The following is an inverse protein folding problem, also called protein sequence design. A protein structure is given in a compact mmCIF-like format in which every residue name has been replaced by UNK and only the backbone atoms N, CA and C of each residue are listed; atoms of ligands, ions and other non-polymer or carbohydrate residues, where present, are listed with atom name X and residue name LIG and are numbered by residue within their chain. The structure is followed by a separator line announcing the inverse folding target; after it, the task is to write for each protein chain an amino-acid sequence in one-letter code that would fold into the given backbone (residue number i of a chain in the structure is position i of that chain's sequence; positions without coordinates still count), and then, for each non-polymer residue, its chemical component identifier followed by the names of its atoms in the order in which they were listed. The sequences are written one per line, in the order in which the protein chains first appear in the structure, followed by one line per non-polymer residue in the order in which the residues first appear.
data_IF_934359734427
#
_entry.id   IF_934359734427
#
_cell.length_a   1.000
_cell.length_b   1.000
_cell.length_c   1.000
_cell.angle_alpha   90.00
_cell.angle_beta   90.00
_cell.angle_gamma   90.00
#
_symmetry.space_group_name_H-M   'P 1'
#
loop_
_entity.id
_entity.type
_entity.pdbx_description
1 polymer ?
#
# COMPACT_ATOMS: atom_id res chain seq x y z
N UNK A 1 -3.91 15.83 -2.66
CA UNK A 1 -4.79 15.08 -1.84
C UNK A 1 -5.61 13.90 -1.94
N UNK A 2 -6.01 13.01 -1.20
CA UNK A 2 -6.84 11.95 -1.41
C UNK A 2 -8.06 12.21 -1.83
N UNK A 3 -8.73 13.58 -1.57
CA UNK A 3 -9.94 14.03 -2.39
C UNK A 3 -9.76 14.57 -4.23
N UNK A 4 -8.78 14.45 -4.32
CA UNK A 4 -8.42 14.89 -5.31
C UNK A 4 -7.35 13.99 -6.23
N UNK A 5 -6.50 13.62 -6.31
CA UNK A 5 -5.62 12.91 -6.53
C UNK A 5 -5.98 11.28 -6.88
N UNK A 6 -5.89 11.11 -7.97
CA UNK A 6 -6.82 9.57 -8.10
C UNK A 6 -5.23 8.33 -8.42
N UNK A 7 -5.75 7.53 -8.51
CA UNK A 7 -4.61 6.24 -8.60
C UNK A 7 -4.21 6.44 -9.98
N UNK A 8 -5.35 6.50 -11.09
CA UNK A 8 -4.88 6.36 -12.64
C UNK A 8 -3.22 7.95 -12.25
N UNK A 9 -3.71 9.02 -11.66
CA UNK A 9 -2.27 9.78 -11.76
C UNK A 9 -0.98 9.24 -10.72
N UNK A 10 -1.19 8.75 -10.17
CA UNK A 10 -0.72 8.28 -9.12
C UNK A 10 0.26 6.94 -9.45
N UNK A 11 -0.41 6.11 -10.78
CA UNK A 11 -0.31 4.98 -11.65
C UNK A 11 1.37 5.82 -12.41
N UNK A 12 0.86 7.10 -13.19
CA UNK A 12 1.53 7.46 -14.08
C UNK A 12 2.72 8.36 -13.75
N UNK A 13 2.60 8.84 -12.49
CA UNK A 13 4.07 9.56 -11.67
C UNK A 13 4.81 7.99 -11.84
N UNK A 14 4.52 7.02 -10.85
CA UNK A 14 5.41 5.69 -10.82
C UNK A 14 5.81 5.08 -12.12
N UNK A 15 5.13 5.17 -13.14
CA UNK A 15 4.90 4.41 -14.53
C UNK A 15 6.63 5.70 -15.49
N UNK A 16 5.96 7.11 -15.08
CA UNK A 16 7.41 8.09 -15.76
C UNK A 16 8.58 8.36 -14.86
N UNK A 17 8.59 7.54 -13.25
CA UNK A 17 9.44 7.66 -12.85
C UNK A 17 10.86 7.02 -13.29
N UNK A 18 9.42 5.31 -13.73
CA UNK A 18 10.66 3.99 -14.04
C UNK A 18 10.71 4.09 -14.85
N UNK A 19 10.32 4.67 -15.99
CA UNK A 19 10.95 4.79 -17.31
C UNK A 19 12.12 5.82 -17.66
N UNK A 20 11.91 7.00 -16.90
CA UNK A 20 13.02 7.94 -17.02
C UNK A 20 14.59 7.18 -16.38
N UNK A 21 14.37 6.24 -15.64
CA UNK A 21 15.42 5.62 -14.90
C UNK A 21 16.01 4.22 -15.78
N UNK A 22 15.08 3.88 -16.23
CA UNK A 22 14.81 2.58 -17.66
C UNK A 22 15.52 1.55 -16.48
N UNK A 23 13.84 1.31 -15.68
CA UNK A 23 14.47 0.60 -14.61
C UNK A 23 12.74 -0.67 -14.71
N UNK A 24 12.09 -0.67 -16.25
CA UNK A 24 11.20 -1.35 -16.00
C UNK A 24 12.25 -2.77 -15.94
N UNK A 25 13.11 -2.90 -16.73
CA UNK A 25 13.78 -4.58 -16.56
C UNK A 25 13.95 -4.81 -15.08
N UNK A 26 13.76 -4.22 -14.09
CA UNK A 26 14.45 -4.84 -12.26
C UNK A 26 12.88 -4.83 -12.05
N UNK A 27 11.57 -4.16 -12.37
CA UNK A 27 10.39 -3.92 -12.03
C UNK A 27 9.57 -5.24 -12.53
N UNK A 28 9.97 -6.78 -12.43
CA UNK A 28 9.20 -7.70 -12.85
C UNK A 28 8.48 -8.29 -11.87
N UNK A 29 7.44 -9.12 -11.59
CA UNK A 29 6.17 -9.67 -10.82
C UNK A 29 7.08 -9.64 -9.66
N UNK A 30 8.20 -10.75 -9.60
CA UNK A 30 8.84 -11.55 -8.27
C UNK A 30 9.54 -10.08 -7.90
N UNK A 31 10.36 -9.17 -8.89
CA UNK A 31 11.13 -9.05 -7.80
C UNK A 31 9.77 -7.58 -7.39
N UNK A 32 9.08 -6.96 -7.72
CA UNK A 32 8.00 -6.39 -7.04
C UNK A 32 7.19 -6.79 -6.11
N UNK A 33 6.66 -7.77 -5.97
CA UNK A 33 6.24 -8.81 -4.84
C UNK A 33 6.93 -8.87 -3.65
N UNK A 34 8.66 -8.93 -3.99
CA UNK A 34 9.32 -9.38 -3.56
C UNK A 34 9.39 -8.10 -2.30
N UNK A 35 9.65 -6.28 -3.17
CA UNK A 35 10.03 -5.51 -2.60
C UNK A 35 8.95 -4.80 -1.79
N UNK A 36 7.11 -5.21 -2.32
CA UNK A 36 6.05 -5.03 -1.61
C UNK A 36 6.50 -5.91 0.12
N UNK A 37 6.66 -6.99 0.31
CA UNK A 37 7.41 -7.49 1.38
C UNK A 37 7.94 -7.04 2.08
N UNK A 38 9.32 -6.21 1.36
CA UNK A 38 10.33 -5.73 2.39
C UNK A 38 9.55 -4.48 2.69
N UNK A 39 9.33 -4.29 1.90
CA UNK A 39 8.60 -2.18 2.68
C UNK A 39 7.26 -2.69 3.69
N UNK A 40 6.86 -4.20 3.30
CA UNK A 40 5.57 -4.15 4.47
C UNK A 40 6.34 -4.26 5.81
N UNK A 41 7.29 -5.16 6.15
CA UNK A 41 8.43 -5.34 7.10
C UNK A 41 9.25 -4.14 7.36
N UNK A 42 9.29 -3.68 6.93
CA UNK A 42 10.28 -2.04 7.62
C UNK A 42 8.34 -1.13 7.91
N UNK A 43 7.34 -1.37 7.74
CA UNK A 43 6.30 -1.28 8.24
C UNK A 43 6.41 -1.66 9.76
N UNK A 44 6.11 -2.54 9.68
CA UNK A 44 5.91 -3.62 10.82
C UNK A 44 7.33 -3.52 12.14
N UNK A 45 8.39 -3.06 11.57
CA UNK A 45 9.50 -2.55 12.53
C UNK A 45 9.43 -1.77 13.51
N UNK A 46 8.14 -0.76 12.86
CA UNK A 46 7.77 0.50 13.58
C UNK A 46 7.03 0.27 15.18
N UNK A 47 6.38 -0.66 15.04
CA UNK A 47 5.70 -1.87 15.92
C UNK A 47 5.63 -2.76 16.47
N UNK A 48 6.92 -3.08 15.95
CA UNK A 48 6.71 -4.90 16.47
C UNK A 48 7.18 -5.06 18.12
N UNK A 49 7.99 -3.95 18.23
CA UNK A 49 8.25 -4.39 20.36
C UNK A 49 7.12 -3.46 20.90
N UNK A 50 6.21 -2.89 20.09
CA UNK A 50 5.27 -1.94 21.01
C UNK A 50 3.63 -2.69 21.72
N UNK A 51 3.45 -2.30 22.87
CA UNK A 51 2.21 -2.71 22.47
C UNK A 51 0.97 -2.32 21.75
N UNK A 52 0.15 -2.40 22.14
CA UNK A 52 -1.52 -2.03 20.91
C UNK A 52 -1.51 -0.44 21.83
N UNK A 53 -1.36 -0.36 22.62
CA UNK A 53 -1.12 1.28 23.36
C UNK A 53 0.08 2.21 22.81
N UNK A 54 1.49 1.60 23.11
CA UNK A 54 2.17 2.32 22.75
C UNK A 54 1.97 2.63 21.02
N UNK A 55 1.52 2.20 20.28
CA UNK A 55 1.43 1.84 18.60
C UNK A 55 0.52 3.25 18.51
N UNK A 56 -0.71 3.16 19.52
CA UNK A 56 -1.54 4.40 18.98
C UNK A 56 -0.53 5.60 19.31
N UNK A 57 0.01 5.94 20.50
CA UNK A 57 1.17 6.53 20.94
C UNK A 57 2.42 7.30 19.59
N UNK A 58 2.69 6.50 18.95
CA UNK A 58 3.55 6.63 18.37
C UNK A 58 3.16 7.22 16.85
N UNK A 59 2.05 6.71 16.61
CA UNK A 59 1.47 7.59 15.28
C UNK A 59 0.96 9.37 15.83
N UNK A 60 1.16 9.57 17.17
CA UNK A 60 0.50 10.66 17.63
C UNK A 60 2.24 11.66 17.18
N UNK A 61 3.32 10.96 17.34
CA UNK A 61 4.45 11.60 17.37
C UNK A 61 4.58 12.04 15.96
N UNK A 62 4.80 13.50 16.10
CA UNK A 62 5.08 13.80 14.29
C UNK A 62 6.41 13.72 13.48
N UNK A 63 7.42 13.47 13.99
CA UNK A 63 8.09 12.42 13.62
C UNK A 63 8.08 10.82 13.17
N UNK A 64 7.47 10.51 14.16
CA UNK A 64 7.54 9.27 13.95
C UNK A 64 6.26 8.95 12.95
N UNK A 65 5.49 9.63 12.76
CA UNK A 65 4.05 9.91 12.03
C UNK A 65 4.50 9.84 10.59
N UNK A 66 5.31 10.64 11.02
CA UNK A 66 6.47 10.89 9.10
C UNK A 66 7.11 9.82 8.97
N UNK A 67 7.61 8.88 9.26
CA UNK A 67 8.47 8.06 9.08
C UNK A 67 7.78 6.90 8.79
N UNK A 68 6.52 6.84 9.54
CA UNK A 68 5.44 5.86 9.19
C UNK A 68 4.56 5.81 8.16
N UNK A 69 4.34 7.16 7.55
CA UNK A 69 4.05 7.60 6.79
C UNK A 69 4.46 6.92 5.04
N UNK A 70 5.86 7.07 5.30
CA UNK A 70 7.09 7.34 3.82
C UNK A 70 6.80 5.86 4.14
N UNK A 71 7.02 4.90 5.37
CA UNK A 71 7.21 3.15 5.16
C UNK A 71 5.58 2.91 4.28
N UNK A 72 4.29 3.31 4.63
CA UNK A 72 3.38 3.19 4.10
C UNK A 72 3.15 3.53 2.63
N UNK A 73 3.57 4.80 2.45
CA UNK A 73 3.77 4.61 0.71
C UNK A 73 4.38 3.97 -0.22
N UNK A 74 5.87 3.64 0.69
CA UNK A 74 6.97 3.01 0.09
C UNK A 74 5.88 1.20 -0.76
N UNK A 75 5.18 0.91 0.60
CA UNK A 75 4.24 -0.03 0.10
C UNK A 75 3.05 0.11 -1.07
N UNK A 76 2.63 1.18 -0.97
CA UNK A 76 1.53 1.91 -2.07
C UNK A 76 2.29 1.47 -3.44
N UNK A 77 3.30 2.40 -3.27
CA UNK A 77 4.27 2.62 -4.57
C UNK A 77 4.71 1.66 -5.08
N UNK A 78 5.30 0.40 -4.31
CA UNK A 78 5.32 -1.07 -5.34
C UNK A 78 4.21 -1.70 -5.57
N UNK A 79 3.03 -1.24 -4.90
CA UNK A 79 1.46 -2.11 -5.25
C UNK A 79 1.33 -1.64 -6.60
N UNK A 80 0.88 -0.38 -6.86
CA UNK A 80 1.05 0.83 -7.92
C UNK A 80 1.95 0.31 -9.22
N UNK A 81 3.35 -0.26 -8.34
CA UNK A 81 4.36 -0.61 -10.07
C UNK A 81 4.08 -1.91 -10.21
N UNK A 82 3.49 -2.88 -9.30
CA UNK A 82 3.18 -3.97 -9.85
C UNK A 82 1.69 -4.04 -10.37
N UNK A 83 0.72 -3.39 -10.02
CA UNK A 83 -0.33 -2.65 -10.99
C UNK A 83 0.01 -2.64 -12.58
N UNK A 84 0.78 -1.54 -12.61
CA UNK A 84 1.48 -1.26 -14.03
C UNK A 84 1.97 -2.45 -14.79
N UNK A 85 2.95 -2.93 -14.39
CA UNK A 85 3.68 -3.80 -15.02
C UNK A 85 2.52 -5.34 -14.94
N UNK A 86 1.46 -5.54 -14.58
CA UNK A 86 1.08 -6.75 -14.31
C UNK A 86 -0.52 -6.59 -15.31
N UNK A 87 -0.27 -5.09 -15.41
CA UNK A 87 -1.57 -4.54 -16.39
C UNK A 87 -3.36 -4.56 -15.45
N UNK A 88 -2.91 -4.75 -13.96
CA UNK A 88 -4.51 -4.58 -13.15
C UNK A 88 -4.63 -3.70 -13.06
N UNK A 89 -5.90 -3.17 -12.91
CA UNK A 89 -7.08 -1.88 -12.85
C UNK A 89 -7.13 -1.88 -10.93
N UNK A 90 -6.69 -1.10 -10.48
CA UNK A 90 -6.27 -1.40 -8.89
C UNK A 90 -7.77 -1.27 -8.59
N UNK A 91 -8.50 -0.26 -9.22
CA UNK A 91 -10.24 0.41 -8.40
C UNK A 91 -10.58 -1.09 -8.88
N UNK A 92 -10.26 -1.22 -9.78
CA UNK A 92 -11.94 -2.57 -10.28
C UNK A 92 -11.59 -3.95 -9.07
N UNK A 93 -9.96 -4.18 -9.05
CA UNK A 93 -9.86 -5.43 -8.36
C UNK A 93 -10.13 -5.03 -6.79
N UNK A 94 -10.05 -3.73 -6.03
CA UNK A 94 -10.25 -3.68 -4.93
C UNK A 94 -12.02 -3.68 -4.59
N UNK A 95 -12.40 -3.28 -5.49
CA UNK A 95 -13.90 -2.83 -5.37
C UNK A 95 -14.80 -4.02 -5.85
N UNK A 96 -13.82 -5.39 -6.77
CA UNK A 96 -14.13 -6.42 -6.41
C UNK A 96 -14.08 -7.50 -5.66
N UNK A 97 -13.14 -7.29 -4.76
CA UNK A 97 -12.93 -7.56 -3.64
C UNK A 97 -13.35 -7.09 -2.18
N UNK A 98 -13.46 -5.88 -2.15
CA UNK A 98 -14.72 -5.54 -1.17
C UNK A 98 -16.15 -6.30 -1.38
N UNK A 99 -16.88 -6.49 -2.46
CA UNK A 99 -17.78 -7.13 -2.54
C UNK A 99 -17.86 -8.75 -2.25
N UNK A 100 -16.84 -9.40 -2.13
CA UNK A 100 -16.59 -10.82 -1.84
C UNK A 100 -16.56 -10.81 -0.48
N UNK A 101 -15.64 -9.47 -0.06
CA UNK A 101 -15.48 -9.70 1.48
C UNK A 101 -16.53 -9.21 2.22
N UNK A 102 -17.73 -8.37 1.72
CA UNK A 102 -18.99 -7.89 2.10
C UNK A 102 -19.90 -9.43 2.20
N UNK A 103 -19.49 -10.17 1.44
CA UNK A 103 -20.41 -11.12 0.98
C UNK A 103 -19.90 -12.32 1.80
N UNK A 104 -18.24 -12.59 2.27
CA UNK A 104 -18.02 -13.42 3.31
C UNK A 104 -17.80 -13.39 4.51
N UNK A 105 -17.72 -12.08 4.77
CA UNK A 105 -17.50 -11.29 6.02
C UNK A 105 -19.07 -10.68 6.62
N UNK A 106 -20.60 -10.60 6.55
CA UNK A 106 -21.04 -10.25 6.47
C UNK A 106 -21.34 -9.10 7.72
N UNK A 107 -21.84 -7.80 7.91
CA UNK A 107 -22.30 -6.97 9.26
C UNK A 107 -22.34 -8.06 10.83
N UNK A 108 -21.99 -7.98 11.27
CA UNK A 108 -22.50 -8.81 12.78
C UNK A 108 -23.86 -8.25 13.43
N UNK A 109 -25.03 -9.47 12.97
CA UNK A 109 -25.94 -8.79 13.75
C UNK A 109 -26.06 -8.22 15.11
N UNK A 110 -27.25 -7.50 15.77
CA UNK A 110 -27.21 -6.66 16.92
C UNK A 110 -26.76 -7.87 17.56
N UNK A 111 -25.77 -7.45 18.75
CA UNK A 111 -25.43 -8.17 20.04
C UNK A 111 -24.08 -9.25 19.93
N UNK A 112 -23.92 -9.21 18.33
CA UNK A 112 -22.66 -10.12 18.07
C UNK A 112 -21.17 -9.79 18.32
#
# INVERSE_FOLDING_TARGET
MDSHTTLAELREIMRAFVAARNWEQYHTPKNLAMAIGIEAAELMEHFQWLTVEESWQLIQDPSQRAEVADELADVIIYCLSFANQADIDMSDAVLAKMRRNEHRFPPHSKGE
#
